data_IF_555272380998
#
_entry.id   IF_555272380998
#
_cell.length_a   1.000
_cell.length_b   1.000
_cell.length_c   1.000
_cell.angle_alpha   90.00
_cell.angle_beta   90.00
_cell.angle_gamma   90.00
#
_symmetry.space_group_name_H-M   'P 1'
#
loop_
_entity.id
_entity.type
_entity.pdbx_description
1 polymer ?
#
# COMPACT_ATOMS: atom_id res chain seq x y z
N UNK A 1 -4.93 -4.71 -1.20
CA UNK A 1 -5.30 -3.27 -1.88
C UNK A 1 -6.17 -2.43 0.06
N UNK A 2 -6.02 -1.52 -0.66
CA UNK A 2 -6.97 -1.15 0.95
C UNK A 2 -8.01 0.08 -0.19
N UNK A 3 -8.98 -0.18 0.58
CA UNK A 3 -9.99 0.50 -0.11
C UNK A 3 -10.57 1.48 0.96
N UNK A 4 -10.99 2.89 0.82
CA UNK A 4 -11.01 4.39 1.69
C UNK A 4 -12.39 5.11 1.11
N UNK A 5 -13.04 5.01 1.92
CA UNK A 5 -14.72 5.13 1.03
C UNK A 5 -14.18 6.84 1.57
N UNK A 6 -14.36 7.31 0.89
CA UNK A 6 -15.11 9.48 1.22
C UNK A 6 -16.76 9.44 1.39
N UNK A 7 -16.96 10.72 2.27
CA UNK A 7 -18.06 10.96 2.64
C UNK A 7 -18.42 12.31 2.05
N UNK A 8 -19.45 13.07 1.83
CA UNK A 8 -19.58 14.15 1.47
C UNK A 8 -19.29 15.01 2.87
N UNK A 9 -19.87 14.46 3.83
CA UNK A 9 -19.52 15.25 5.15
C UNK A 9 -18.29 15.59 6.04
N UNK A 10 -17.80 16.87 5.79
CA UNK A 10 -16.33 17.00 6.29
C UNK A 10 -15.48 17.49 5.22
N UNK A 11 -16.36 17.85 3.72
CA UNK A 11 -15.46 18.36 2.75
C UNK A 11 -16.46 20.00 2.08
N UNK A 12 -15.88 20.80 2.10
CA UNK A 12 -16.63 21.93 1.61
C UNK A 12 -16.86 22.07 0.01
N UNK A 13 -16.19 21.34 -0.61
CA UNK A 13 -16.23 20.78 -2.16
C UNK A 13 -16.59 19.21 -2.36
N UNK A 14 -17.65 19.63 -3.35
CA UNK A 14 -18.93 18.07 -3.84
C UNK A 14 -16.97 16.88 -4.27
N UNK A 15 -17.14 15.97 -3.65
CA UNK A 15 -16.33 14.86 -3.99
C UNK A 15 -15.93 14.65 -4.93
N UNK A 16 -17.32 14.73 -5.95
CA UNK A 16 -16.88 14.88 -7.39
C UNK A 16 -16.49 15.87 -8.12
N UNK A 17 -16.23 16.76 -7.98
CA UNK A 17 -15.47 18.02 -8.54
C UNK A 17 -14.18 18.43 -7.63
N UNK A 18 -13.57 17.46 -7.40
CA UNK A 18 -12.65 17.41 -6.26
C UNK A 18 -11.36 17.20 -7.77
N UNK A 19 -10.30 17.94 -7.74
CA UNK A 19 -9.24 17.22 -8.22
C UNK A 19 -8.44 16.11 -7.47
N UNK A 20 -7.79 15.67 -8.72
CA UNK A 20 -6.99 14.40 -8.54
C UNK A 20 -5.86 14.26 -6.95
N UNK A 21 -5.38 15.64 -6.97
CA UNK A 21 -4.24 16.20 -5.52
C UNK A 21 -5.75 16.28 -4.38
N UNK A 22 -6.77 17.22 -4.69
CA UNK A 22 -7.29 17.16 -3.84
C UNK A 22 -8.30 16.15 -2.78
N UNK A 23 -8.30 15.30 -4.11
CA UNK A 23 -8.45 13.98 -3.91
C UNK A 23 -7.72 13.12 -3.16
N UNK A 24 -6.37 13.21 -3.19
CA UNK A 24 -5.41 12.57 -3.13
C UNK A 24 -5.28 12.91 -0.99
N UNK A 25 -5.23 14.53 -0.90
CA UNK A 25 -5.26 15.17 0.11
C UNK A 25 -6.25 14.52 1.01
N UNK A 26 -7.58 14.85 0.38
CA UNK A 26 -8.96 14.26 0.85
C UNK A 26 -8.40 12.38 1.35
N UNK A 27 -7.74 11.62 0.93
CA UNK A 27 -8.04 10.02 0.89
C UNK A 27 -7.00 9.37 1.38
N UNK A 28 -5.89 10.43 2.09
CA UNK A 28 -4.30 9.91 2.66
C UNK A 28 -4.30 10.59 4.05
N UNK A 29 -4.81 11.24 4.52
CA UNK A 29 -5.12 11.52 5.80
C UNK A 29 -5.48 10.74 7.11
N UNK A 30 -5.04 10.48 8.17
CA UNK A 30 -5.73 10.03 9.43
C UNK A 30 -6.97 8.89 9.47
N UNK A 31 -5.85 7.77 9.27
CA UNK A 31 -7.04 6.16 9.32
C UNK A 31 -6.45 5.44 10.41
N UNK A 32 -7.45 4.63 10.78
CA UNK A 32 -7.06 3.86 11.61
C UNK A 32 -6.70 2.40 10.63
N UNK A 33 -5.31 2.24 10.72
CA UNK A 33 -4.58 1.23 10.09
C UNK A 33 -4.15 0.61 11.02
N UNK A 34 -4.24 -1.31 10.93
CA UNK A 34 -3.62 -1.61 11.59
C UNK A 34 -2.15 -2.51 10.82
N UNK A 35 -1.62 -3.15 11.57
CA UNK A 35 -0.65 -3.87 10.77
C UNK A 35 -0.35 -4.72 9.70
N UNK A 36 -1.72 -4.96 9.28
CA UNK A 36 -2.35 -5.76 8.17
C UNK A 36 -1.89 -4.20 6.73
N UNK A 37 -2.01 -3.07 7.32
CA UNK A 37 -2.05 -2.05 6.10
C UNK A 37 -0.67 -2.04 5.75
N UNK A 38 0.49 -2.40 6.66
CA UNK A 38 1.84 -2.28 5.83
C UNK A 38 2.39 -2.91 4.38
N UNK A 39 1.46 -4.13 4.55
CA UNK A 39 1.61 -5.14 3.43
C UNK A 39 0.76 -4.69 2.05
N UNK A 40 -0.10 -3.76 2.19
CA UNK A 40 -1.10 -3.34 0.78
C UNK A 40 0.29 -2.40 0.28
N UNK A 41 -0.12 -2.54 -1.46
CA UNK A 41 0.56 -2.02 -2.14
C UNK A 41 0.12 -1.02 -2.81
N UNK A 42 -1.46 -0.71 -2.56
CA UNK A 42 -2.46 0.19 -3.58
C UNK A 42 -3.40 0.72 -2.55
N UNK A 43 -3.59 1.84 -2.49
CA UNK A 43 -5.18 2.18 -1.80
C UNK A 43 -6.08 3.02 -3.20
N UNK A 44 -7.45 2.41 -2.80
CA UNK A 44 -8.04 3.06 -3.63
C UNK A 44 -8.92 4.08 -2.98
N UNK A 45 -9.25 4.98 -3.32
CA UNK A 45 -10.20 6.25 -3.21
C UNK A 45 -11.69 5.95 -3.50
N UNK A 46 -13.23 5.82 -2.93
CA UNK A 46 -14.25 5.52 -3.21
C UNK A 46 -15.06 6.26 -2.60
N UNK A 47 -15.90 6.45 -4.03
CA UNK A 47 -17.14 7.88 -3.21
C UNK A 47 -18.46 7.32 -4.11
N UNK A 48 -19.60 7.16 -3.44
CA UNK A 48 -21.06 6.68 -3.90
C UNK A 48 -20.45 4.99 -4.75
N UNK A 49 -20.10 4.22 -4.11
CA UNK A 49 -19.70 3.15 -5.02
C UNK A 49 -18.63 3.07 -5.82
N UNK A 50 -18.15 4.55 -6.15
CA UNK A 50 -17.30 4.45 -7.74
C UNK A 50 -15.87 4.90 -7.24
N UNK A 51 -14.79 3.82 -7.87
CA UNK A 51 -13.23 4.27 -7.78
C UNK A 51 -13.12 5.54 -8.26
N UNK A 52 -12.82 6.77 -7.34
CA UNK A 52 -12.36 7.95 -8.45
C UNK A 52 -10.92 8.07 -8.44
N UNK A 53 -10.13 7.29 -7.88
CA UNK A 53 -8.84 7.42 -8.05
C UNK A 53 -7.97 6.42 -7.05
N UNK A 54 -6.74 5.46 -7.88
CA UNK A 54 -5.80 4.77 -7.08
C UNK A 54 -4.74 5.53 -6.90
N UNK A 55 -3.93 4.58 -5.65
CA UNK A 55 -2.78 5.10 -5.03
C UNK A 55 -1.96 4.29 -5.24
N UNK A 56 -0.13 4.30 -5.53
CA UNK A 56 0.55 3.13 -5.04
C UNK A 56 0.93 4.04 -3.65
N UNK A 57 1.44 3.10 -2.78
CA UNK A 57 1.44 2.80 -1.01
C UNK A 57 3.18 3.10 -1.21
N UNK A 58 3.90 4.63 -1.39
CA UNK A 58 5.60 3.85 -0.66
C UNK A 58 5.45 3.80 0.92
N UNK A 59 4.57 4.09 1.91
CA UNK A 59 4.81 4.20 2.74
C UNK A 59 3.56 4.73 4.36
N UNK A 60 3.26 4.23 5.17
CA UNK A 60 2.45 4.46 5.87
C UNK A 60 3.14 5.24 7.32
N UNK A 61 2.98 6.84 7.31
CA UNK A 61 3.11 7.54 8.75
C UNK A 61 2.36 7.47 10.02
N UNK A 62 3.05 6.85 10.72
CA UNK A 62 2.18 7.43 12.12
C UNK A 62 1.70 8.61 13.13
N UNK A 63 0.61 9.43 12.34
CA UNK A 63 0.67 10.20 13.06
C UNK A 63 -0.59 10.46 13.74
N UNK A 64 -0.30 11.94 15.24
CA UNK A 64 -1.33 12.29 15.92
C UNK A 64 -2.39 13.47 15.46
N UNK A 65 -3.58 12.68 15.87
CA UNK A 65 -4.86 13.61 15.48
C UNK A 65 -5.21 13.90 16.54
N UNK A 66 -5.68 15.52 16.72
CA UNK A 66 -6.58 15.60 18.36
C UNK A 66 -7.79 15.80 17.70
N UNK A 67 -9.08 14.92 18.23
CA UNK A 67 -10.10 14.97 17.85
C UNK A 67 -10.97 16.44 18.64
N UNK A 68 -12.55 16.26 18.45
CA UNK A 68 -13.35 17.73 18.48
C UNK A 68 -13.15 18.02 20.35
N UNK A 69 -12.70 16.87 20.89
CA UNK A 69 -13.16 17.06 22.69
C UNK A 69 -11.53 17.08 22.79
N UNK A 70 -10.62 17.06 22.20
CA UNK A 70 -9.24 17.80 22.70
C UNK A 70 -8.04 16.24 22.89
N UNK A 71 -8.64 15.21 22.57
CA UNK A 71 -8.08 13.68 23.05
C UNK A 71 -7.73 13.74 21.40
N UNK A 72 -5.93 13.34 22.13
CA UNK A 72 -5.23 12.45 21.22
C UNK A 72 -5.50 11.22 20.13
N UNK A 73 -5.36 11.08 19.31
CA UNK A 73 -5.78 9.75 18.42
C UNK A 73 -4.73 9.38 17.63
N UNK A 74 -3.61 8.25 17.33
CA UNK A 74 -2.93 7.47 16.77
C UNK A 74 -3.70 7.21 15.65
N UNK A 75 -3.16 7.73 14.40
CA UNK A 75 -3.73 7.69 12.81
C UNK A 75 -2.41 7.44 11.83
N UNK A 76 -2.45 6.72 11.18
CA UNK A 76 -1.54 6.46 9.90
C UNK A 76 -2.41 7.18 8.81
N UNK A 77 -1.23 7.73 8.02
CA UNK A 77 -1.39 8.84 6.94
C UNK A 77 -0.68 7.65 6.10
N UNK A 78 -1.19 7.78 4.68
CA UNK A 78 -0.64 6.96 3.78
C UNK A 78 0.06 8.16 2.84
N UNK A 79 1.23 7.37 2.20
CA UNK A 79 2.06 8.47 1.58
C UNK A 79 2.51 7.62 0.00
N UNK A 80 2.28 8.34 -0.84
CA UNK A 80 2.56 7.58 -2.30
C UNK A 80 2.21 8.20 -3.36
N UNK A 81 2.02 7.90 -4.31
CA UNK A 81 1.88 8.73 -5.96
C UNK A 81 0.62 8.17 -6.69
N UNK A 82 0.24 8.91 -7.00
CA UNK A 82 -1.38 9.09 -7.58
C UNK A 82 -0.90 8.27 -9.02
N UNK A 83 -1.34 7.24 -9.52
CA UNK A 83 -1.63 6.33 -10.54
C UNK A 83 -2.44 6.49 -11.74
N UNK A 84 -1.63 6.75 -12.79
CA UNK A 84 -2.30 7.51 -13.79
C UNK A 84 -2.78 6.51 -15.09
N UNK A 85 -3.14 6.64 -15.79
CA UNK A 85 -3.75 6.04 -17.14
C UNK A 85 -2.86 5.49 -17.93
N UNK A 86 -2.77 4.28 -18.32
CA UNK A 86 -1.03 3.55 -18.46
C UNK A 86 -1.42 2.52 -17.38
N UNK A 87 -1.48 2.58 -16.25
CA UNK A 87 -0.92 1.62 -15.01
C UNK A 87 -2.18 0.70 -14.67
N UNK A 88 -1.70 -0.58 -14.92
CA UNK A 88 -2.74 -1.48 -14.64
C UNK A 88 -3.53 -1.18 -13.68
N UNK A 89 -3.42 -1.33 -12.89
CA UNK A 89 -4.41 -1.06 -11.10
C UNK A 89 -5.47 0.16 -11.37
N UNK A 90 -4.73 1.48 -12.33
CA UNK A 90 -5.51 2.69 -12.30
C UNK A 90 -6.76 2.59 -13.95
N UNK A 91 -6.10 1.84 -15.08
CA UNK A 91 -7.12 1.43 -16.11
C UNK A 91 -7.49 -0.04 -15.99
N UNK A 92 -7.92 -0.75 -14.94
CA UNK A 92 -8.96 -1.80 -14.23
C UNK A 92 -9.78 -1.29 -13.67
N UNK A 93 -9.71 -0.36 -12.40
CA UNK A 93 -10.24 0.19 -11.41
C UNK A 93 -10.67 1.14 -11.81
N UNK A 94 -10.46 2.73 -11.71
CA UNK A 94 -10.75 4.08 -11.96
C UNK A 94 -11.73 4.15 -12.79
N UNK A 95 -12.84 4.52 -12.33
CA UNK A 95 -14.10 5.24 -12.80
C UNK A 95 -14.73 4.07 -12.83
N UNK A 96 -15.10 2.91 -12.36
CA UNK A 96 -15.95 1.46 -12.34
C UNK A 96 -16.00 1.09 -10.94
N UNK A 97 -17.55 0.32 -10.33
CA UNK A 97 -17.53 -0.09 -9.54
C UNK A 97 -16.21 -0.50 -8.12
N UNK A 98 -16.99 0.22 -7.19
CA UNK A 98 -15.86 -0.15 -6.32
C UNK A 98 -16.04 -1.42 -5.67
N UNK A 99 -14.91 -2.59 -5.59
CA UNK A 99 -14.51 -3.75 -4.74
C UNK A 99 -15.19 -4.43 -4.17
N UNK A 100 -15.24 -3.68 -3.02
CA UNK A 100 -16.39 -3.84 -1.55
C UNK A 100 -17.16 -2.88 -1.81
N UNK A 101 -18.42 -3.11 -1.12
CA UNK A 101 -19.65 -2.36 -1.19
C UNK A 101 -19.38 -1.44 -0.18
N UNK A 102 -20.37 0.11 0.38
CA UNK A 102 -19.62 1.19 1.45
C UNK A 102 -20.47 0.33 2.59
N UNK A 103 -19.57 0.63 3.86
CA UNK A 103 -20.41 0.10 4.86
C UNK A 103 -19.79 1.37 6.25
N UNK A 104 -20.03 1.28 7.28
CA UNK A 104 -19.97 2.69 8.47
C UNK A 104 -18.70 2.69 8.14
N UNK A 105 -17.56 1.57 8.38
CA UNK A 105 -16.14 1.51 8.39
C UNK A 105 -16.01 2.23 6.86
N UNK A 106 -15.28 3.59 6.78
CA UNK A 106 -14.70 3.74 5.40
C UNK A 106 -13.56 2.93 4.72
N UNK A 107 -12.68 2.45 5.80
CA UNK A 107 -11.60 1.52 5.38
C UNK A 107 -11.97 0.17 5.07
N UNK A 108 -11.16 -0.70 4.26
CA UNK A 108 -11.25 -1.89 3.91
C UNK A 108 -10.61 -2.30 2.85
N UNK A 109 -9.90 -4.17 3.05
CA UNK A 109 -9.17 -4.55 2.63
C UNK A 109 -9.32 -5.49 1.72
N UNK A 110 -9.43 -5.18 0.36
CA UNK A 110 -9.70 -5.99 -0.96
C UNK A 110 -8.60 -7.00 -1.42
N UNK A 111 -8.93 -8.11 -1.63
CA UNK A 111 -8.65 -9.07 -1.96
C UNK A 111 -8.33 -9.10 -3.17
N UNK A 112 -7.10 -7.95 -4.06
CA UNK A 112 -7.42 -7.97 -5.30
C UNK A 112 -6.32 -8.60 -6.41
N UNK A 113 -6.25 -9.65 -7.31
CA UNK A 113 -5.45 -9.91 -8.45
C UNK A 113 -4.13 -9.11 -8.63
N UNK A 114 -4.57 -7.78 -8.75
CA UNK A 114 -3.29 -6.70 -9.14
C UNK A 114 -3.25 -6.11 -8.29
N UNK A 115 -2.99 -6.56 -6.60
CA UNK A 115 -2.78 -6.16 -5.47
C UNK A 115 -0.97 -7.39 -5.45
N UNK A 116 -1.18 -8.06 -6.21
CA UNK A 116 0.27 -9.14 -6.41
C UNK A 116 1.21 -8.69 -6.99
N UNK A 117 2.48 -8.85 -5.88
CA UNK A 117 3.51 -8.47 -6.56
C UNK A 117 4.48 -10.30 -7.10
N UNK A 118 5.57 -9.97 -7.94
CA UNK A 118 6.50 -11.19 -8.16
C UNK A 118 7.28 -11.13 -7.30
N UNK A 119 7.05 -12.16 -6.35
CA UNK A 119 8.21 -12.92 -5.58
C UNK A 119 9.91 -12.15 -6.04
N UNK A 120 10.19 -11.94 -4.76
CA UNK A 120 11.50 -11.32 -4.93
C UNK A 120 12.53 -12.11 -5.33
N UNK A 121 12.39 -13.03 -5.17
CA UNK A 121 13.25 -14.65 -5.11
C UNK A 121 13.25 -14.41 -6.37
N UNK A 122 12.90 -14.20 -7.63
CA UNK A 122 12.73 -13.90 -8.87
C UNK A 122 12.66 -14.99 -9.61
N UNK A 123 11.36 -16.22 -9.01
CA UNK A 123 10.41 -17.01 -9.41
C UNK A 123 9.77 -16.74 -10.55
N UNK A 124 9.02 -15.47 -10.60
CA UNK A 124 8.17 -14.83 -11.22
C UNK A 124 6.31 -14.75 -10.70
N UNK A 125 6.12 -15.44 -9.32
CA UNK A 125 5.09 -16.09 -9.10
C UNK A 125 4.53 -14.79 -8.26
N UNK A 126 3.20 -14.82 -8.36
CA UNK A 126 2.44 -13.44 -7.37
C UNK A 126 2.69 -13.83 -5.85
N UNK A 127 2.66 -13.13 -5.17
CA UNK A 127 2.76 -12.96 -4.06
C UNK A 127 2.55 -11.69 -3.18
N UNK A 128 1.66 -11.58 -1.62
CA UNK A 128 1.45 -9.94 -1.22
C UNK A 128 2.43 -9.78 -0.61
N UNK A 129 3.44 -10.34 0.26
CA UNK A 129 4.89 -10.11 0.55
C UNK A 129 6.03 -9.97 -0.14
N UNK A 130 7.14 -9.80 0.09
CA UNK A 130 8.24 -9.54 -0.87
C UNK A 130 8.75 -11.01 -1.10
N UNK A 131 8.24 -12.25 -0.64
CA UNK A 131 8.86 -13.77 -0.75
C UNK A 131 7.78 -14.65 -0.51
N UNK A 132 7.31 -15.63 -1.27
CA UNK A 132 6.34 -16.92 -0.63
C UNK A 132 7.43 -17.52 0.53
N UNK A 133 6.76 -18.71 1.14
CA UNK A 133 7.13 -18.81 2.38
C UNK A 133 8.19 -19.90 2.03
N UNK A 134 9.34 -19.75 2.35
CA UNK A 134 11.17 -20.19 2.80
C UNK A 134 11.58 -19.68 1.25
N UNK A 135 11.28 -18.74 0.45
CA UNK A 135 11.38 -18.34 -0.84
C UNK A 135 12.88 -17.55 -0.74
N UNK A 136 12.76 -16.78 0.71
CA UNK A 136 13.46 -15.42 0.90
C UNK A 136 15.31 -16.29 1.26
N UNK A 137 15.05 -17.58 2.38
CA UNK A 137 16.19 -19.26 2.22
C UNK A 137 16.63 -19.33 1.51
N UNK A 138 15.77 -19.69 0.09
CA UNK A 138 16.16 -20.36 -0.69
C UNK A 138 16.83 -19.31 -1.84
N UNK A 139 16.75 -17.57 -1.88
CA UNK A 139 17.04 -16.57 -2.93
C UNK A 139 18.41 -16.30 -2.25
N UNK A 140 18.43 -16.37 -0.86
CA UNK A 140 19.91 -15.85 -0.47
C UNK A 140 21.17 -16.98 -0.29
N UNK A 141 20.51 -18.22 -0.27
CA UNK A 141 21.96 -19.66 -0.68
C UNK A 141 22.07 -19.65 -1.70
N UNK A 142 20.90 -19.41 -2.33
CA UNK A 142 20.94 -19.14 -4.07
C UNK A 142 22.27 -18.05 -4.50
N UNK A 143 22.38 -17.50 -3.89
CA UNK A 143 23.41 -16.10 -4.44
C UNK A 143 24.66 -16.32 -3.49
N UNK A 144 24.65 -17.17 -1.70
CA UNK A 144 25.53 -17.00 -1.63
C UNK A 144 26.51 -18.25 -2.34
N UNK A 145 25.69 -18.89 -2.81
CA UNK A 145 25.95 -20.20 -3.73
C UNK A 145 27.32 -19.71 -5.04
N UNK A 146 26.50 -18.72 -5.23
CA UNK A 146 27.61 -17.69 -6.54
C UNK A 146 28.72 -17.37 -6.28
N UNK A 147 29.01 -17.16 -4.98
CA UNK A 147 30.20 -16.44 -4.22
C UNK A 147 31.16 -17.62 -3.84
N UNK A 148 30.70 -18.60 -3.02
CA UNK A 148 31.36 -19.73 -3.19
C UNK A 148 30.20 -20.63 -1.70
N UNK A 149 31.05 -20.54 -0.69
CA UNK A 149 30.28 -21.03 0.79
C UNK A 149 29.79 -20.37 1.11
N UNK A 150 29.14 -20.00 2.62
CA UNK A 150 28.73 -19.79 3.66
C UNK A 150 29.52 -19.09 4.19
N UNK A 151 30.82 -19.35 4.66
CA UNK A 151 31.82 -19.34 5.07
C UNK A 151 32.35 -18.01 4.98
N UNK A 152 32.60 -17.71 3.50
CA UNK A 152 33.45 -16.79 2.53
C UNK A 152 32.53 -15.65 2.00
N UNK A 153 30.90 -15.73 1.77
CA UNK A 153 30.02 -14.89 2.08
C UNK A 153 30.48 -14.06 3.28
N UNK A 154 30.36 -14.86 4.43
CA UNK A 154 30.81 -14.19 5.68
C UNK A 154 32.17 -13.35 5.89
N UNK A 155 32.73 -13.78 5.55
CA UNK A 155 34.33 -13.07 5.64
C UNK A 155 34.37 -11.99 4.62
N UNK A 156 33.37 -12.15 3.33
CA UNK A 156 33.40 -11.28 2.13
C UNK A 156 32.67 -10.11 3.16
N UNK A 157 31.33 -10.61 3.24
CA UNK A 157 30.51 -9.42 4.15
C UNK A 157 31.09 -8.85 5.39
N UNK A 158 31.53 -9.11 6.32
CA UNK A 158 32.65 -8.01 7.39
C UNK A 158 34.06 -7.53 7.13
N UNK A 159 34.68 -7.87 5.86
CA UNK A 159 35.53 -7.46 5.26
C UNK A 159 35.00 -6.12 4.68
N UNK A 160 33.92 -5.91 4.21
CA UNK A 160 33.28 -4.87 2.68
C UNK A 160 32.36 -4.24 3.91
N UNK A 161 31.92 -4.50 5.62
CA UNK A 161 31.25 -3.44 5.67
C UNK A 161 31.64 -3.11 7.59
N UNK A 162 32.86 -4.05 7.52
CA UNK A 162 33.80 -3.74 8.71
C UNK A 162 33.89 -2.09 8.97
N UNK A 163 34.10 -0.87 9.91
CA UNK A 163 34.03 0.12 10.23
C UNK A 163 35.55 0.09 10.55
#
# INVERSE_FOLDING_TARGET
>A
MLQITLTQKGHNKPVTAMTADELYEAGRYAWVLGAKADKEQHALIVFNNTVLQAIEIDSLEDVTVTNAKGEQQARRAIHGAILKPGHPVHDALVGKQAPMPSTQNPIKYVDHPLDLTNCKCGCGQPVRADFLPGHDQRAIHDRIAKIGTVAQFIEWFDTTFDE
#
